data_IF_447008275610
#
_entry.id   IF_447008275610
#
_cell.length_a   1.000
_cell.length_b   1.000
_cell.length_c   1.000
_cell.angle_alpha   90.00
_cell.angle_beta   90.00
_cell.angle_gamma   90.00
#
_symmetry.space_group_name_H-M   'P 1'
#
loop_
_entity.id
_entity.type
_entity.pdbx_description
1 polymer ?
#
# COMPACT_ATOMS: atom_id res chain seq x y z
N UNK A 1 41.95 -59.96 -1.57
CA UNK A 1 42.58 -60.41 -0.48
C UNK A 1 43.30 -59.48 0.20
N UNK A 2 43.77 -59.32 1.33
CA UNK A 2 44.35 -58.76 2.50
C UNK A 2 43.60 -57.59 3.22
N UNK A 3 43.28 -58.18 4.01
CA UNK A 3 42.55 -56.86 5.82
C UNK A 3 44.03 -57.07 6.29
N UNK A 4 44.62 -55.36 6.72
CA UNK A 4 44.62 -55.40 7.99
C UNK A 4 44.07 -53.83 8.47
N UNK A 5 43.35 -54.41 9.68
CA UNK A 5 42.95 -53.96 10.88
C UNK A 5 44.50 -52.82 11.70
N UNK A 6 43.91 -52.00 12.13
CA UNK A 6 44.48 -51.30 12.98
C UNK A 6 43.40 -50.99 14.01
N UNK A 7 43.29 -51.83 15.22
CA UNK A 7 42.60 -51.44 16.41
C UNK A 7 43.18 -50.80 17.41
N UNK A 8 42.56 -49.39 17.62
CA UNK A 8 43.47 -48.40 18.47
C UNK A 8 41.94 -48.25 19.81
N UNK A 9 42.39 -48.80 21.50
CA UNK A 9 41.13 -48.76 21.55
C UNK A 9 40.08 -47.36 22.49
N UNK A 10 39.14 -47.92 23.02
CA UNK A 10 38.15 -46.58 24.03
C UNK A 10 38.61 -46.47 25.55
N UNK A 11 38.25 -45.22 26.03
CA UNK A 11 37.83 -45.55 27.80
C UNK A 11 39.20 -44.18 27.91
N UNK A 12 38.92 -43.17 28.27
CA UNK A 12 39.24 -42.33 29.37
C UNK A 12 38.16 -41.32 29.74
N UNK A 13 37.38 -41.87 31.01
CA UNK A 13 36.51 -41.08 31.19
C UNK A 13 37.04 -40.88 32.63
N UNK A 14 36.77 -39.76 33.55
CA UNK A 14 36.80 -39.11 34.88
C UNK A 14 38.23 -39.09 35.49
N UNK A 15 38.11 -37.83 36.50
CA UNK A 15 38.27 -36.77 37.37
C UNK A 15 39.48 -36.01 37.43
N UNK A 16 39.38 -35.09 37.71
CA UNK A 16 38.96 -33.91 38.33
C UNK A 16 39.41 -32.28 38.23
N UNK A 17 38.09 -31.96 38.54
CA UNK A 17 38.57 -30.28 38.35
C UNK A 17 37.11 -29.40 39.21
N UNK A 18 36.21 -30.05 40.05
CA UNK A 18 35.56 -29.19 40.63
C UNK A 18 35.87 -27.51 41.08
N UNK A 19 34.91 -26.92 41.28
CA UNK A 19 34.57 -26.06 42.01
C UNK A 19 33.33 -24.68 41.39
N UNK A 20 32.76 -25.27 40.37
CA UNK A 20 31.25 -24.68 40.29
C UNK A 20 30.54 -25.13 39.86
N UNK A 21 29.89 -26.68 40.24
CA UNK A 21 28.79 -27.87 40.49
C UNK A 21 28.41 -28.58 41.56
N UNK A 22 28.39 -28.02 42.53
CA UNK A 22 27.61 -28.35 43.78
C UNK A 22 25.57 -28.41 43.40
N UNK A 23 25.03 -27.63 43.05
CA UNK A 23 23.74 -27.01 42.89
C UNK A 23 23.00 -28.10 41.22
N UNK A 24 23.93 -28.10 40.29
CA UNK A 24 23.35 -28.37 39.22
C UNK A 24 22.71 -30.19 39.40
N UNK A 25 21.11 -29.80 39.37
CA UNK A 25 20.74 -31.63 39.06
C UNK A 25 20.02 -31.40 37.22
N UNK A 26 21.04 -32.24 37.03
CA UNK A 26 20.45 -32.63 35.37
C UNK A 26 18.93 -32.91 35.24
N UNK A 27 18.31 -33.46 36.40
CA UNK A 27 16.85 -33.78 36.59
C UNK A 27 15.83 -32.00 36.26
N UNK A 28 16.18 -31.39 37.25
CA UNK A 28 15.55 -29.74 36.97
C UNK A 28 16.01 -29.53 36.00
N UNK A 29 17.26 -29.30 35.34
CA UNK A 29 17.20 -28.79 34.25
C UNK A 29 16.62 -29.48 32.48
N UNK A 30 16.39 -30.78 32.81
CA UNK A 30 15.55 -31.85 31.70
C UNK A 30 14.60 -31.56 31.72
N UNK A 31 13.50 -30.69 32.80
CA UNK A 31 12.47 -30.21 33.12
C UNK A 31 12.37 -28.70 32.84
N UNK A 32 13.20 -27.50 33.13
CA UNK A 32 13.22 -26.45 32.48
C UNK A 32 13.19 -26.51 30.67
N UNK A 33 14.40 -27.51 30.35
CA UNK A 33 14.69 -27.48 29.17
C UNK A 33 13.25 -28.44 28.34
N UNK A 34 12.39 -28.94 28.93
CA UNK A 34 10.90 -29.87 28.16
C UNK A 34 9.97 -28.57 28.69
N UNK A 35 10.07 -27.60 29.34
CA UNK A 35 9.15 -26.29 29.63
C UNK A 35 9.51 -25.47 28.65
N UNK A 36 10.55 -25.39 28.39
CA UNK A 36 11.17 -23.74 27.35
C UNK A 36 10.69 -24.62 26.27
N UNK A 37 11.01 -25.87 26.05
CA UNK A 37 10.63 -26.38 24.79
C UNK A 37 8.50 -26.50 24.46
N UNK A 38 8.28 -26.41 25.37
CA UNK A 38 6.62 -26.11 25.35
C UNK A 38 6.38 -25.26 25.12
N UNK A 39 7.16 -24.13 25.95
CA UNK A 39 6.33 -23.08 25.42
C UNK A 39 6.39 -22.12 24.43
N UNK A 40 7.75 -23.01 23.29
CA UNK A 40 8.44 -22.09 22.17
C UNK A 40 7.23 -23.30 21.09
N UNK A 41 7.29 -24.17 21.42
CA UNK A 41 5.71 -24.68 20.68
C UNK A 41 4.57 -23.97 20.67
N UNK A 42 3.87 -23.66 21.91
CA UNK A 42 3.16 -22.89 22.48
C UNK A 42 3.01 -21.52 21.53
N UNK A 43 4.06 -20.96 21.20
CA UNK A 43 4.23 -19.70 20.48
C UNK A 43 5.04 -19.72 19.19
N UNK A 44 4.87 -20.78 18.69
CA UNK A 44 5.11 -21.26 17.67
C UNK A 44 3.90 -21.55 16.77
N UNK A 45 2.95 -22.44 17.24
CA UNK A 45 1.28 -22.38 16.94
C UNK A 45 0.77 -21.22 16.88
N UNK A 46 1.01 -20.11 17.76
CA UNK A 46 0.50 -18.93 17.59
C UNK A 46 0.73 -18.13 16.67
N UNK A 47 2.11 -18.28 16.18
CA UNK A 47 2.69 -17.50 14.53
C UNK A 47 1.73 -18.24 13.87
N UNK A 48 2.26 -19.49 13.91
CA UNK A 48 1.27 -20.19 12.41
C UNK A 48 0.33 -19.71 12.11
N UNK A 49 -0.35 -19.31 13.48
CA UNK A 49 -2.10 -18.92 12.76
C UNK A 49 -2.32 -17.55 12.86
N UNK A 50 -1.27 -16.56 13.30
CA UNK A 50 -1.17 -15.67 13.27
C UNK A 50 -0.89 -15.22 11.60
N UNK A 51 0.39 -16.49 10.96
CA UNK A 51 0.52 -15.88 9.89
C UNK A 51 -0.59 -16.77 8.74
N UNK A 52 -1.07 -18.20 9.01
CA UNK A 52 -2.31 -18.37 8.14
C UNK A 52 -3.77 -16.87 8.12
N UNK A 53 -3.84 -16.17 9.43
CA UNK A 53 -4.94 -15.40 8.95
C UNK A 53 -4.17 -14.09 8.28
N UNK A 54 -3.34 -13.66 8.35
CA UNK A 54 -2.46 -12.39 7.34
C UNK A 54 -2.56 -12.92 6.15
N UNK A 55 -2.40 -14.27 5.78
CA UNK A 55 -2.44 -14.86 4.45
C UNK A 55 -3.61 -14.91 3.85
N UNK A 56 -4.60 -15.55 5.01
CA UNK A 56 -5.75 -15.22 4.16
C UNK A 56 -6.62 -13.71 4.10
N UNK A 57 -6.18 -13.37 4.65
CA UNK A 57 -6.64 -11.39 4.92
C UNK A 57 -6.12 -10.87 3.43
N UNK A 58 -4.68 -11.24 3.05
CA UNK A 58 -4.04 -10.74 1.90
C UNK A 58 -4.69 -11.82 0.51
N UNK A 59 -4.76 -12.80 0.70
CA UNK A 59 -5.75 -13.64 -0.35
C UNK A 59 -7.09 -12.66 -0.90
N UNK A 60 -7.69 -12.33 0.54
CA UNK A 60 -8.95 -11.57 0.15
C UNK A 60 -8.55 -10.44 -0.85
N UNK A 61 -7.45 -9.57 0.24
CA UNK A 61 -7.34 -8.33 -0.92
C UNK A 61 -6.77 -8.13 -1.72
N UNK A 62 -6.16 -8.95 -2.28
CA UNK A 62 -5.78 -9.69 -3.44
C UNK A 62 -6.59 -9.72 -4.44
N UNK A 63 -8.01 -10.38 -3.36
CA UNK A 63 -8.92 -10.48 -5.01
C UNK A 63 -9.92 -9.59 -5.07
N UNK A 64 -10.35 -9.03 -3.54
CA UNK A 64 -10.77 -7.72 -4.29
C UNK A 64 -10.26 -6.52 -4.83
N UNK A 65 -8.78 -6.57 -4.83
CA UNK A 65 -8.43 -5.42 -5.93
C UNK A 65 -8.46 -6.09 -7.26
N UNK A 66 -8.17 -7.13 -7.25
CA UNK A 66 -8.37 -7.73 -9.11
C UNK A 66 -9.58 -7.59 -9.32
N UNK A 67 -10.73 -7.75 -8.47
CA UNK A 67 -12.28 -7.55 -8.94
C UNK A 67 -12.93 -6.40 -9.29
N UNK A 68 -11.89 -5.93 -8.65
CA UNK A 68 -12.31 -4.17 -8.65
C UNK A 68 -11.20 -3.40 -9.65
N UNK A 69 -10.19 -4.12 -10.38
CA UNK A 69 -9.53 -3.48 -11.66
C UNK A 69 -10.14 -4.05 -12.94
N UNK A 70 -11.20 -5.61 -13.04
CA UNK A 70 -11.97 -6.13 -13.88
C UNK A 70 -13.02 -5.25 -13.83
N UNK A 71 -14.05 -4.66 -12.86
CA UNK A 71 -14.86 -3.70 -12.84
C UNK A 71 -14.78 -2.37 -13.72
N UNK A 72 -13.41 -2.10 -13.41
CA UNK A 72 -12.90 -0.89 -13.96
C UNK A 72 -12.97 -0.79 -15.15
N UNK A 73 -12.23 -1.97 -15.79
CA UNK A 73 -11.87 -2.48 -17.11
C UNK A 73 -13.44 -3.00 -18.05
N UNK A 74 -14.19 -3.66 -17.06
CA UNK A 74 -15.40 -4.23 -17.35
C UNK A 74 -15.66 -5.08 -19.07
N UNK A 75 -15.91 -5.25 -20.16
CA UNK A 75 -15.73 -5.76 -21.18
C UNK A 75 -14.24 -5.84 -21.58
N UNK A 76 -13.40 -4.87 -21.67
CA UNK A 76 -11.99 -5.28 -21.67
C UNK A 76 -10.98 -6.48 -20.92
N UNK A 77 -12.07 -6.74 -19.29
CA UNK A 77 -10.99 -7.55 -18.42
C UNK A 77 -11.69 -9.01 -18.71
N UNK A 78 -12.82 -9.36 -19.91
CA UNK A 78 -13.66 -10.99 -20.13
C UNK A 78 -12.74 -11.60 -20.75
N UNK A 79 -12.48 -12.70 -19.75
CA UNK A 79 -11.22 -13.60 -20.65
C UNK A 79 -9.86 -13.82 -20.13
N UNK A 80 -9.76 -12.55 -19.41
CA UNK A 80 -8.52 -12.37 -19.67
C UNK A 80 -7.69 -12.74 -18.32
N UNK A 81 -6.37 -13.26 -18.37
CA UNK A 81 -5.71 -13.33 -16.95
C UNK A 81 -5.39 -12.47 -16.33
N UNK A 82 -4.86 -12.96 -14.76
CA UNK A 82 -4.99 -11.79 -13.56
C UNK A 82 -3.99 -11.00 -13.63
N UNK A 83 -2.93 -11.16 -15.00
CA UNK A 83 -1.41 -10.67 -14.89
C UNK A 83 -1.94 -10.10 -16.64
N UNK A 84 -3.31 -10.35 -17.52
CA UNK A 84 -3.37 -9.57 -18.32
C UNK A 84 -4.27 -7.83 -17.51
N UNK A 85 -5.36 -8.45 -16.66
CA UNK A 85 -6.33 -8.11 -16.18
C UNK A 85 -5.27 -6.44 -15.55
N UNK A 86 -4.15 -7.21 -14.74
CA UNK A 86 -3.66 -5.94 -14.26
C UNK A 86 -2.54 -4.85 -15.37
N UNK A 87 -1.95 -5.46 -15.86
CA UNK A 87 -1.31 -4.88 -17.21
C UNK A 87 -2.50 -3.90 -17.88
N UNK A 88 -3.68 -4.17 -18.22
CA UNK A 88 -4.69 -3.32 -18.90
C UNK A 88 -5.12 -2.38 -18.11
N UNK A 89 -5.36 -2.96 -16.69
CA UNK A 89 -5.45 -1.62 -15.67
C UNK A 89 -4.28 -0.30 -15.84
N UNK A 90 -3.39 -0.60 -15.53
CA UNK A 90 -1.90 0.18 -15.16
C UNK A 90 -1.69 0.62 -16.44
N UNK A 91 -1.89 0.49 -18.03
CA UNK A 91 -2.05 1.05 -19.28
C UNK A 91 -2.95 2.14 -18.73
N UNK A 92 -4.25 1.84 -18.40
CA UNK A 92 -5.28 3.17 -18.25
C UNK A 92 -5.20 3.83 -17.21
N UNK A 93 -4.81 3.69 -16.27
CA UNK A 93 -4.22 4.86 -15.42
C UNK A 93 -2.79 5.95 -15.83
N UNK A 94 -2.50 5.11 -16.39
CA UNK A 94 -1.33 5.87 -17.27
C UNK A 94 -1.69 6.87 -18.47
N UNK A 95 -2.37 6.39 -18.77
CA UNK A 95 -3.31 7.17 -19.89
C UNK A 95 -4.48 7.82 -19.48
N UNK A 96 -4.95 7.75 -18.81
CA UNK A 96 -5.96 8.84 -18.12
C UNK A 96 -5.27 9.63 -16.76
N UNK A 97 -4.00 9.47 -16.19
CA UNK A 97 -2.60 10.51 -15.72
C UNK A 97 -2.79 11.15 -16.53
N UNK A 98 -1.59 10.55 -18.08
CA UNK A 98 -1.08 11.52 -18.87
C UNK A 98 -2.40 13.02 -19.56
N UNK A 99 -3.43 12.27 -19.90
CA UNK A 99 -4.71 12.91 -19.80
C UNK A 99 -5.02 14.34 -19.28
N UNK A 100 -4.86 13.56 -18.04
CA UNK A 100 -5.54 14.87 -16.97
C UNK A 100 -4.62 15.41 -16.98
N UNK A 101 -2.96 15.33 -16.95
CA UNK A 101 -1.72 16.25 -16.93
C UNK A 101 -2.09 17.07 -18.60
N UNK A 102 -2.26 16.77 -19.32
CA UNK A 102 -2.34 17.40 -20.21
C UNK A 102 -3.70 18.18 -20.42
N UNK A 103 -4.66 18.05 -20.00
CA UNK A 103 -5.94 18.83 -19.32
C UNK A 103 -5.68 20.17 -18.74
N UNK A 104 -4.77 19.51 -17.44
CA UNK A 104 -4.23 20.73 -16.83
C UNK A 104 -3.36 21.41 -17.29
N UNK A 105 -2.40 21.37 -17.91
CA UNK A 105 -1.59 22.15 -18.83
C UNK A 105 -2.27 22.96 -19.70
N UNK A 106 -3.23 22.50 -20.35
CA UNK A 106 -4.24 22.91 -21.64
C UNK A 106 -5.20 24.12 -20.75
N UNK A 107 -5.66 23.61 -19.43
CA UNK A 107 -6.24 24.61 -18.54
C UNK A 107 -5.40 25.72 -18.26
N UNK A 108 -3.97 25.71 -17.50
CA UNK A 108 -3.48 26.50 -16.93
C UNK A 108 -3.21 27.79 -18.50
N UNK A 109 -2.85 27.04 -19.60
CA UNK A 109 -2.51 27.66 -20.47
C UNK A 109 -3.39 28.68 -21.20
N UNK A 110 -4.63 28.27 -20.70
CA UNK A 110 -5.96 28.96 -21.86
C UNK A 110 -5.95 30.13 -20.39
N UNK A 111 -6.01 30.13 -19.21
CA UNK A 111 -5.88 30.70 -18.45
C UNK A 111 -4.65 31.88 -18.37
N UNK A 112 -3.70 31.11 -18.25
CA UNK A 112 -2.60 32.38 -18.91
C UNK A 112 -2.94 33.34 -20.07
N UNK A 113 -3.54 32.77 -21.17
CA UNK A 113 -3.50 33.64 -22.37
C UNK A 113 -4.74 34.40 -22.48
N UNK A 114 -5.36 35.03 -21.18
CA UNK A 114 -6.27 36.12 -20.74
C UNK A 114 -8.11 35.22 -21.31
N UNK A 115 -7.91 33.72 -21.68
CA UNK A 115 -9.41 33.27 -21.65
C UNK A 115 -10.29 33.01 -20.62
N UNK A 116 -9.64 33.20 -19.59
CA UNK A 116 -10.36 33.34 -18.22
C UNK A 116 -11.03 35.28 -18.02
N UNK A 117 -10.32 35.84 -18.19
CA UNK A 117 -10.55 37.19 -18.50
C UNK A 117 -11.19 37.76 -20.13
N UNK A 118 -11.18 37.07 -20.47
CA UNK A 118 -12.25 37.20 -21.87
C UNK A 118 -13.69 36.58 -21.64
N UNK A 119 -13.37 35.67 -20.71
CA UNK A 119 -14.95 34.78 -20.29
C UNK A 119 -15.72 35.47 -19.35
N UNK A 120 -14.89 36.12 -18.49
CA UNK A 120 -15.39 37.18 -17.65
C UNK A 120 -15.96 38.34 -17.70
N UNK A 121 -15.15 39.26 -18.87
CA UNK A 121 -15.81 40.13 -19.59
C UNK A 121 -17.19 39.65 -20.51
N UNK A 122 -17.11 38.37 -21.08
CA UNK A 122 -18.12 38.38 -21.76
C UNK A 122 -19.55 37.55 -20.66
N UNK A 123 -19.60 37.13 -19.96
CA UNK A 123 -20.29 37.01 -18.73
C UNK A 123 -20.88 38.41 -17.94
N UNK A 124 -19.74 39.04 -17.38
CA UNK A 124 -19.97 40.24 -16.44
C UNK A 124 -20.16 41.66 -17.19
N UNK A 125 -19.45 41.76 -18.54
CA UNK A 125 -19.61 42.61 -19.39
C UNK A 125 -18.67 43.81 -18.87
N UNK A 126 -17.34 43.17 -18.15
CA UNK A 126 -16.80 44.19 -17.53
C UNK A 126 -14.77 43.27 -17.22
N UNK A 127 -13.80 43.96 -17.43
CA UNK A 127 -12.63 43.26 -17.28
C UNK A 127 -11.97 43.06 -16.30
N UNK A 128 -11.00 42.15 -15.99
CA UNK A 128 -10.65 41.32 -15.42
C UNK A 128 -10.34 42.35 -14.13
N UNK A 129 -9.03 43.54 -14.42
CA UNK A 129 -9.11 44.70 -13.76
C UNK A 129 -9.90 45.78 -13.49
N UNK A 130 -11.19 45.96 -14.22
CA UNK A 130 -12.36 46.78 -13.80
C UNK A 130 -13.38 45.87 -12.32
N UNK A 131 -13.08 44.53 -12.14
CA UNK A 131 -13.81 43.86 -11.35
C UNK A 131 -12.69 43.91 -10.21
N UNK A 132 -11.49 43.83 -10.01
CA UNK A 132 -10.47 44.02 -9.02
C UNK A 132 -10.12 45.71 -8.37
N UNK A 133 -10.80 46.66 -9.10
CA UNK A 133 -10.73 47.48 -8.50
C UNK A 133 -12.33 47.99 -8.30
N UNK A 134 -13.27 47.47 -8.16
CA UNK A 134 -14.66 47.38 -8.02
C UNK A 134 -14.81 47.98 -6.47
N UNK A 135 -15.53 48.65 -6.49
CA UNK A 135 -16.05 48.88 -4.76
C UNK A 135 -16.99 47.86 -4.28
N UNK A 136 -16.93 47.79 -3.56
CA UNK A 136 -18.13 46.95 -2.57
C UNK A 136 -19.71 46.77 -3.03
N UNK A 137 -19.91 48.12 -3.25
CA UNK A 137 -21.14 48.31 -3.69
C UNK A 137 -21.72 48.21 -4.85
N UNK A 138 -20.49 48.52 -5.47
CA UNK A 138 -20.61 47.93 -7.87
C UNK A 138 -20.58 46.81 -7.39
N UNK A 139 -20.12 45.97 -6.72
CA UNK A 139 -19.84 44.32 -6.72
C UNK A 139 -20.84 43.55 -6.11
N UNK A 140 -21.74 44.25 -5.40
CA UNK A 140 -23.36 43.94 -4.92
C UNK A 140 -24.14 43.74 -5.68
N UNK A 141 -23.92 45.25 -6.46
CA UNK A 141 -25.11 45.80 -7.49
C UNK A 141 -24.68 44.40 -8.99
N UNK A 142 -23.64 44.23 -8.99
CA UNK A 142 -23.39 43.33 -9.93
C UNK A 142 -23.75 41.91 -9.88
N UNK A 143 -23.43 41.63 -8.59
CA UNK A 143 -23.92 40.07 -8.05
C UNK A 143 -25.24 40.00 -8.41
N UNK A 144 -26.64 41.39 -7.81
CA UNK A 144 -27.69 40.99 -7.97
C UNK A 144 -28.13 40.66 -9.78
N UNK A 145 -27.46 41.66 -10.70
CA UNK A 145 -27.86 41.75 -11.38
C UNK A 145 -27.28 40.42 -12.08
N UNK A 146 -26.23 39.55 -12.16
CA UNK A 146 -25.99 38.37 -12.40
C UNK A 146 -26.94 37.17 -11.65
N UNK A 147 -27.50 37.38 -10.55
CA UNK A 147 -28.73 36.47 -10.24
C UNK A 147 -30.23 37.08 -10.82
N UNK A 148 -29.96 37.69 -11.76
CA UNK A 148 -31.73 38.10 -12.19
C UNK A 148 -31.34 37.73 -13.31
N UNK A 149 -29.98 36.88 -14.14
CA UNK A 149 -30.00 37.07 -15.70
C UNK A 149 -29.65 35.92 -15.56
N UNK A 150 -29.09 34.83 -14.31
CA UNK A 150 -28.05 33.26 -14.27
C UNK A 150 -29.17 32.92 -13.15
N UNK A 151 -29.29 33.53 -12.27
CA UNK A 151 -30.20 32.76 -11.25
C UNK A 151 -31.44 32.02 -11.40
N UNK A 152 -31.59 30.77 -12.17
CA UNK A 152 -32.67 30.12 -11.20
C UNK A 152 -32.78 29.65 -10.86
#
# INVERSE_FOLDING_TARGET
MKRRLALIPPLLALLVGTQALADWDPEAEAQYDAERAAEARVEQERQRAADKQLNEARAKANKAALDSKRATLGAGAAGKSDAEVNKLYDAKIKRDTEAGQAAAKAGRAALSQGQGAAALHQVTGKSLSELENMSDAEAEALQREMERKYGR
#
